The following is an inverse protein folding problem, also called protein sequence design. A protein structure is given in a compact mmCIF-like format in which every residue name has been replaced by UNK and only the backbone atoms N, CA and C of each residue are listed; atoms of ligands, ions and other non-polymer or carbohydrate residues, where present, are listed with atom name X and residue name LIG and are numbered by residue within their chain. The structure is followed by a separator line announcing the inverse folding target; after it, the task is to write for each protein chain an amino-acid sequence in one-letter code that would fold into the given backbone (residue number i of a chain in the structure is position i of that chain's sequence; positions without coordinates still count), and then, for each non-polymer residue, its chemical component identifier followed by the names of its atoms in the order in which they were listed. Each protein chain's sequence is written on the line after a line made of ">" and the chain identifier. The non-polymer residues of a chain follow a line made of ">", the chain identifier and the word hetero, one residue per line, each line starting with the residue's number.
data_IF_931930103003
#
_entry.id   IF_931930103003
#
_cell.length_a   1.000
_cell.length_b   1.000
_cell.length_c   1.000
_cell.angle_alpha   90.00
_cell.angle_beta   90.00
_cell.angle_gamma   90.00
#
_symmetry.space_group_name_H-M   'P 1'
#
loop_
_entity.id
_entity.type
_entity.pdbx_description
1 polymer ?
#
# COMPACT_ATOMS: atom_id res chain seq x y z
N UNK A 1 -3.67 17.14 -25.09
CA UNK A 1 -4.40 18.16 -25.53
C UNK A 1 -3.40 19.14 -26.34
N UNK A 2 -2.43 19.43 -26.99
CA UNK A 2 -1.41 20.15 -27.53
C UNK A 2 -2.64 20.20 -29.36
N UNK A 3 -2.36 18.93 -29.26
CA UNK A 3 -2.74 18.71 -30.43
C UNK A 3 -4.59 19.12 -31.19
N UNK A 4 -5.31 18.84 -29.72
CA UNK A 4 -6.38 19.42 -29.44
C UNK A 4 -5.99 20.90 -29.99
N UNK A 5 -5.40 21.38 -29.29
CA UNK A 5 -5.44 23.05 -29.64
C UNK A 5 -5.20 23.72 -30.97
N UNK A 6 -3.99 23.01 -30.97
CA UNK A 6 -3.22 23.32 -32.69
C UNK A 6 -4.54 23.20 -33.67
N UNK A 7 -5.20 21.47 -33.65
CA UNK A 7 -5.82 21.21 -34.65
C UNK A 7 -7.70 22.04 -34.60
N UNK A 8 -7.79 22.41 -33.76
CA UNK A 8 -9.22 22.99 -33.81
C UNK A 8 -8.61 24.64 -34.64
N UNK A 9 -7.66 25.04 -34.98
CA UNK A 9 -7.01 26.25 -35.43
C UNK A 9 -7.11 26.10 -37.18
N UNK A 10 -7.39 24.70 -37.58
CA UNK A 10 -7.25 24.33 -38.45
C UNK A 10 -8.45 23.63 -39.12
N UNK A 11 -8.95 23.48 -40.63
CA UNK A 11 -10.01 22.09 -41.11
C UNK A 11 -9.18 20.88 -40.49
N UNK A 12 -11.12 19.73 -40.59
CA UNK A 12 -10.50 18.45 -40.20
C UNK A 12 -9.30 17.84 -41.07
N UNK A 13 -8.93 17.80 -41.73
CA UNK A 13 -7.89 17.20 -42.84
C UNK A 13 -6.29 17.55 -42.15
N UNK A 14 -6.51 18.52 -41.83
CA UNK A 14 -5.01 19.36 -41.29
C UNK A 14 -5.06 18.49 -40.06
N UNK A 15 -6.30 18.98 -39.28
CA UNK A 15 -6.22 18.77 -37.72
C UNK A 15 -6.10 17.30 -37.41
N UNK A 16 -6.50 16.05 -38.43
CA UNK A 16 -5.85 15.22 -38.68
C UNK A 16 -4.32 14.76 -38.67
N UNK A 17 -3.46 15.20 -39.60
CA UNK A 17 -2.64 15.47 -39.84
C UNK A 17 -1.41 15.88 -38.56
N UNK A 18 -1.81 16.39 -37.82
CA UNK A 18 -1.87 17.31 -36.76
C UNK A 18 -1.78 16.04 -35.68
N UNK A 19 -2.72 15.77 -35.46
CA UNK A 19 -2.69 14.16 -34.75
C UNK A 19 -2.65 13.08 -34.85
N UNK A 20 -1.87 12.93 -36.09
CA UNK A 20 -1.28 11.82 -36.61
C UNK A 20 0.55 11.81 -36.20
N UNK A 21 0.60 13.17 -36.20
CA UNK A 21 2.44 14.09 -36.04
C UNK A 21 2.45 13.62 -34.09
N UNK A 22 1.38 14.04 -33.78
CA UNK A 22 1.66 13.77 -32.46
C UNK A 22 1.77 12.37 -31.98
N UNK A 23 0.53 11.59 -32.18
CA UNK A 23 0.46 9.99 -32.21
C UNK A 23 2.15 9.11 -32.48
N UNK A 24 2.58 9.24 -33.47
CA UNK A 24 3.52 8.99 -33.90
C UNK A 24 4.65 9.21 -33.28
N UNK A 25 4.87 10.54 -32.61
CA UNK A 25 6.32 11.19 -31.87
C UNK A 25 5.85 10.29 -30.24
N UNK A 26 4.39 10.31 -29.60
CA UNK A 26 4.42 9.70 -28.35
C UNK A 26 4.53 8.05 -28.69
N UNK A 27 3.93 7.37 -29.66
CA UNK A 27 3.91 5.62 -29.64
C UNK A 27 5.62 5.22 -29.92
N UNK A 28 6.37 5.61 -31.21
CA UNK A 28 7.81 5.55 -30.91
C UNK A 28 7.95 5.82 -29.65
N UNK A 29 7.96 6.92 -28.87
CA UNK A 29 8.80 6.85 -28.05
C UNK A 29 8.66 5.88 -26.48
N UNK A 30 10.00 6.10 -26.06
CA UNK A 30 10.75 5.62 -24.84
C UNK A 30 9.71 5.57 -23.66
N UNK A 31 8.36 6.36 -23.32
CA UNK A 31 7.76 6.26 -22.69
C UNK A 31 6.51 5.32 -22.69
N UNK A 32 5.91 5.23 -23.96
CA UNK A 32 5.12 4.64 -24.51
C UNK A 32 5.53 3.58 -24.71
N UNK A 33 6.68 3.22 -25.10
CA UNK A 33 7.15 1.42 -24.84
C UNK A 33 7.21 0.90 -23.44
N UNK A 34 7.36 1.71 -22.67
CA UNK A 34 7.83 0.84 -21.18
C UNK A 34 6.44 1.15 -20.78
N UNK A 35 5.50 1.85 -21.09
CA UNK A 35 4.15 2.26 -20.25
C UNK A 35 3.28 1.37 -20.93
N UNK A 36 3.88 0.41 -21.90
CA UNK A 36 2.80 -0.97 -23.05
C UNK A 36 3.52 -2.02 -22.39
N UNK A 37 4.43 -1.95 -21.91
CA UNK A 37 5.83 -2.91 -21.46
C UNK A 37 4.49 -3.14 -19.95
N UNK A 38 4.66 -2.30 -18.73
CA UNK A 38 4.38 -2.09 -17.63
C UNK A 38 2.73 -2.18 -17.24
N UNK A 39 1.89 -1.98 -18.09
CA UNK A 39 0.54 -2.04 -18.24
C UNK A 39 0.00 -2.59 -19.04
N UNK A 40 0.94 -3.37 -19.73
CA UNK A 40 -0.28 -4.49 -20.59
C UNK A 40 0.36 -5.70 -20.42
N UNK A 41 1.78 -5.81 -21.14
CA UNK A 41 2.38 -7.24 -21.38
C UNK A 41 2.84 -7.98 -19.87
N UNK A 42 3.39 -7.44 -18.86
CA UNK A 42 3.43 -7.51 -17.58
C UNK A 42 2.19 -7.79 -16.39
N UNK A 43 1.19 -7.16 -17.01
CA UNK A 43 -0.21 -7.20 -16.35
C UNK A 43 -1.32 -8.50 -17.02
N UNK A 44 -0.67 -8.72 -18.41
CA UNK A 44 -1.36 -9.76 -19.22
C UNK A 44 -0.35 -11.35 -18.18
N UNK A 45 0.96 -10.96 -18.07
CA UNK A 45 2.06 -11.97 -17.70
C UNK A 45 1.59 -13.11 -16.58
N UNK A 46 1.53 -11.13 -15.73
CA UNK A 46 0.45 -11.99 -14.26
C UNK A 46 -0.34 -12.59 -14.00
N UNK A 47 -1.08 -11.93 -14.75
CA UNK A 47 -2.90 -12.22 -14.96
C UNK A 47 -2.71 -13.63 -15.44
N UNK A 48 -1.91 -14.24 -16.23
CA UNK A 48 -1.48 -15.45 -16.99
C UNK A 48 -1.48 -16.47 -15.81
N UNK A 49 -0.81 -16.06 -14.56
CA UNK A 49 -0.02 -17.10 -13.49
C UNK A 49 1.49 -17.19 -13.61
N UNK A 50 2.31 -16.30 -14.48
CA UNK A 50 3.18 -16.14 -14.20
C UNK A 50 4.32 -16.31 -13.06
N UNK A 51 4.00 -15.67 -11.90
CA UNK A 51 4.10 -15.82 -10.88
C UNK A 51 3.44 -16.91 -9.83
N UNK A 52 2.60 -17.27 -10.46
CA UNK A 52 1.94 -18.49 -9.32
C UNK A 52 2.92 -19.69 -9.72
N UNK A 53 3.31 -20.55 -8.80
CA UNK A 53 4.16 -22.16 -8.75
C UNK A 53 3.50 -22.46 -9.68
N UNK A 54 3.94 -23.55 -10.55
CA UNK A 54 3.57 -24.42 -11.42
C UNK A 54 3.45 -25.68 -10.94
N UNK A 55 2.35 -26.86 -12.31
CA UNK A 55 1.96 -28.01 -11.43
C UNK A 55 0.59 -28.32 -10.37
N UNK A 56 0.49 -26.93 -9.91
CA UNK A 56 -0.51 -26.82 -8.22
C UNK A 56 -1.72 -26.68 -9.21
N UNK A 57 -2.93 -27.89 -8.90
CA UNK A 57 -4.01 -27.62 -9.25
C UNK A 57 -4.54 -26.62 -8.74
N UNK A 58 -5.79 -26.11 -8.79
CA UNK A 58 -6.60 -24.47 -8.08
C UNK A 58 -7.51 -25.56 -7.18
N UNK A 59 -7.34 -25.18 -6.16
CA UNK A 59 -7.91 -25.09 -5.23
C UNK A 59 -9.08 -24.12 -4.55
N UNK A 60 -10.43 -24.59 -4.66
CA UNK A 60 -11.45 -23.83 -4.03
C UNK A 60 -10.98 -22.77 -3.03
N UNK A 61 -11.51 -21.79 -2.44
CA UNK A 61 -11.53 -21.12 -1.07
C UNK A 61 -12.95 -20.79 -1.13
N UNK A 62 -13.85 -21.32 -0.32
CA UNK A 62 -14.86 -20.73 -0.21
C UNK A 62 -15.16 -20.03 1.26
N UNK A 63 -14.48 -19.99 1.80
CA UNK A 63 -14.73 -19.15 3.42
C UNK A 63 -13.47 -18.53 3.46
N UNK A 64 -13.56 -17.18 3.96
CA UNK A 64 -12.03 -16.57 4.96
C UNK A 64 -12.99 -16.21 6.09
N UNK A 65 -11.66 -15.93 6.89
CA UNK A 65 -11.63 -15.77 8.14
C UNK A 65 -10.52 -14.17 8.61
N UNK A 66 -11.11 -12.93 8.95
CA UNK A 66 -10.48 -12.13 8.83
C UNK A 66 -9.99 -11.76 10.77
N UNK A 67 -8.92 -11.70 10.85
CA UNK A 67 -8.70 -11.35 12.06
C UNK A 67 -8.22 -10.13 12.00
N UNK A 68 -8.98 -9.30 13.16
CA UNK A 68 -8.71 -7.67 13.16
C UNK A 68 -9.74 -6.93 12.05
N UNK A 69 -10.40 -6.12 12.56
CA UNK A 69 -11.71 -5.42 11.71
C UNK A 69 -11.34 -4.28 11.75
N UNK A 70 -10.18 -3.55 11.85
CA UNK A 70 -9.80 -2.25 11.57
C UNK A 70 -9.70 -1.89 9.90
N UNK A 71 -9.02 -0.67 9.80
CA UNK A 71 -9.87 -0.49 7.94
C UNK A 71 -9.24 -1.47 7.11
N UNK A 72 -7.81 -2.28 7.44
CA UNK A 72 -7.61 -3.07 6.47
C UNK A 72 -8.68 -4.28 6.34
N UNK A 73 -8.77 -4.94 7.39
CA UNK A 73 -9.38 -6.09 7.71
C UNK A 73 -10.65 -5.60 7.35
N UNK A 74 -12.02 -4.87 7.06
CA UNK A 74 -12.94 -4.42 6.71
C UNK A 74 -12.62 -4.22 5.04
N UNK A 75 -11.52 -4.01 4.87
CA UNK A 75 -11.38 -4.10 3.31
C UNK A 75 -11.50 -5.10 2.70
N UNK A 76 -10.45 -5.84 3.45
CA UNK A 76 -10.25 -7.33 3.34
C UNK A 76 -11.74 -8.18 3.22
N UNK A 77 -12.70 -7.55 4.07
CA UNK A 77 -13.53 -8.82 4.56
C UNK A 77 -14.83 -7.86 3.12
N UNK A 78 -15.04 -6.94 2.58
CA UNK A 78 -15.47 -6.33 1.59
C UNK A 78 -15.11 -6.87 0.48
N UNK A 79 -13.81 -7.11 -0.11
CA UNK A 79 -12.83 -7.50 -1.06
C UNK A 79 -13.33 -8.73 -1.54
N UNK A 80 -13.41 -9.59 -0.14
CA UNK A 80 -13.34 -11.55 0.00
C UNK A 80 -15.09 -11.87 -0.78
N UNK A 81 -15.77 -10.80 -0.16
CA UNK A 81 -17.67 -10.98 0.33
C UNK A 81 -17.61 -10.63 -1.34
N UNK A 82 -17.49 -9.45 -2.08
CA UNK A 82 -17.55 -9.56 -2.93
C UNK A 82 -17.35 -9.85 -4.18
N UNK A 83 -15.90 -10.99 -3.82
CA UNK A 83 -15.87 -11.99 -4.54
C UNK A 83 -16.57 -13.17 -4.80
N UNK A 84 -17.35 -13.35 -3.75
CA UNK A 84 -18.61 -14.40 -3.49
C UNK A 84 -17.97 -15.10 -2.08
N UNK A 85 -16.89 -14.92 -1.54
CA UNK A 85 -16.56 -16.05 -0.77
C UNK A 85 -17.39 -15.36 0.88
N UNK A 86 -17.87 -16.42 1.29
CA UNK A 86 -18.81 -16.53 3.00
C UNK A 86 -17.25 -15.75 3.92
N UNK A 87 -17.20 -14.70 4.65
CA UNK A 87 -16.39 -13.77 5.68
C UNK A 87 -16.57 -14.24 7.01
N UNK A 88 -15.70 -14.13 7.63
CA UNK A 88 -15.99 -14.37 9.32
C UNK A 88 -15.28 -13.08 9.65
N UNK A 89 -15.92 -11.72 10.26
CA UNK A 89 -14.88 -10.42 10.71
C UNK A 89 -14.64 -10.45 12.24
N UNK A 90 -13.75 -10.97 12.81
CA UNK A 90 -13.32 -10.92 14.41
C UNK A 90 -12.96 -9.96 14.80
N UNK A 91 -13.64 -9.25 15.43
CA UNK A 91 -12.40 -8.20 16.43
C UNK A 91 -11.99 -8.84 17.88
N UNK A 92 -11.64 -8.55 18.77
CA UNK A 92 -11.21 -7.99 20.03
C UNK A 92 -13.04 -8.10 20.50
N UNK A 93 -13.76 -7.29 20.30
CA UNK A 93 -15.19 -6.71 20.88
C UNK A 93 -15.97 -7.11 19.32
N UNK A 94 -17.62 -7.53 19.96
CA UNK A 94 -18.64 -7.47 18.79
C UNK A 94 -18.52 -5.88 17.91
N UNK A 95 -18.29 -4.88 18.91
CA UNK A 95 -18.91 -3.47 18.38
C UNK A 95 -17.84 -3.03 17.56
N UNK A 96 -16.83 -3.72 17.56
CA UNK A 96 -15.28 -3.48 16.35
C UNK A 96 -15.63 -3.83 15.31
N UNK A 97 -16.05 -5.89 15.26
CA UNK A 97 -16.74 -6.27 14.18
C UNK A 97 -17.48 -5.55 13.34
N UNK A 98 -18.52 -5.36 14.37
CA UNK A 98 -19.25 -4.48 13.69
C UNK A 98 -19.20 -3.20 12.72
N UNK A 99 -18.61 -2.55 13.49
CA UNK A 99 -17.79 -1.40 12.80
C UNK A 99 -17.14 -1.93 11.64
N UNK A 100 -16.31 -2.57 11.62
CA UNK A 100 -15.56 -3.29 10.28
C UNK A 100 -16.51 -3.29 9.33
N UNK A 101 -17.73 -3.99 9.38
CA UNK A 101 -19.07 -4.50 8.54
C UNK A 101 -19.48 -3.24 8.16
N UNK A 102 -20.02 -1.85 8.87
CA UNK A 102 -20.56 -0.84 8.59
C UNK A 102 -19.38 -0.30 7.50
N UNK A 103 -17.98 -0.22 7.30
CA UNK A 103 -17.30 0.00 6.43
C UNK A 103 -17.41 -0.75 4.81
N UNK A 104 -17.93 -2.03 4.76
CA UNK A 104 -18.47 -2.49 3.26
C UNK A 104 -20.16 -1.54 3.15
N UNK A 105 -20.79 -1.77 4.32
CA UNK A 105 -22.42 -0.93 4.38
C UNK A 105 -22.03 0.13 3.70
N UNK A 106 -21.24 1.03 3.99
CA UNK A 106 -20.95 2.28 3.53
C UNK A 106 -20.53 2.28 2.06
N UNK A 107 -19.76 1.12 1.28
CA UNK A 107 -19.56 1.57 0.12
C UNK A 107 -20.91 0.85 -0.75
N UNK A 108 -21.40 -0.26 -0.45
CA UNK A 108 -22.50 -0.58 -0.97
C UNK A 108 -23.58 0.66 -1.42
N UNK A 109 -23.85 1.30 0.06
CA UNK A 109 -24.99 2.60 -0.04
C UNK A 109 -23.98 3.30 -1.16
N UNK A 110 -23.08 4.13 -1.18
CA UNK A 110 -22.24 4.80 -1.95
C UNK A 110 -22.57 3.62 -3.72
N UNK A 111 -22.65 2.24 -3.57
CA UNK A 111 -22.64 2.05 -5.31
C UNK A 111 -24.21 2.28 -5.41
N UNK A 112 -25.15 1.79 -4.51
CA UNK A 112 -26.85 2.11 -5.13
C UNK A 112 -27.14 3.41 -5.16
N UNK A 113 -26.06 4.52 -4.94
CA UNK A 113 -26.91 6.36 -5.01
C UNK A 113 -26.30 6.61 -6.04
N UNK A 114 -25.02 5.22 -7.04
CA UNK A 114 -24.34 5.71 -8.14
C UNK A 114 -24.71 4.64 -9.43
N UNK A 115 -26.47 4.08 -9.04
CA UNK A 115 -26.49 2.79 -9.56
C UNK A 115 -25.50 1.81 -10.27
N UNK A 116 -24.54 1.73 -9.43
CA UNK A 116 -23.40 0.59 -9.39
C UNK A 116 -24.40 -0.87 -9.21
N UNK A 117 -25.01 -0.74 -8.44
CA UNK A 117 -25.48 -2.22 -7.99
C UNK A 117 -26.87 -2.04 -7.66
N UNK A 118 -27.56 -3.17 -7.29
CA UNK A 118 -29.11 -2.89 -7.02
C UNK A 118 -29.45 -3.48 -5.57
N UNK A 119 -30.22 -3.37 -4.73
CA UNK A 119 -30.64 -3.12 -3.59
C UNK A 119 -30.23 -5.11 -3.19
N UNK A 120 -30.91 -5.60 -3.93
CA UNK A 120 -30.76 -7.20 -3.67
C UNK A 120 -29.20 -7.62 -3.51
N UNK A 121 -28.79 -7.20 -4.65
CA UNK A 121 -27.41 -7.44 -5.02
C UNK A 121 -26.24 -6.96 -3.30
N UNK A 122 -26.39 -5.96 -3.40
CA UNK A 122 -25.97 -5.23 -2.05
C UNK A 122 -25.87 -6.28 -1.00
N UNK A 123 -27.46 -6.41 -0.59
CA UNK A 123 -27.86 -7.54 0.39
C UNK A 123 -27.83 -8.66 0.37
N UNK A 124 -27.86 -9.02 -0.26
CA UNK A 124 -26.82 -10.48 -1.03
C UNK A 124 -25.14 -10.01 -0.71
N UNK A 125 -24.69 -9.42 -0.61
CA UNK A 125 -22.66 -9.15 -0.39
C UNK A 125 -22.74 -9.38 0.81
N UNK A 126 -23.61 -8.17 1.68
CA UNK A 126 -23.21 -8.08 3.08
C UNK A 126 -24.13 -9.36 4.12
N UNK A 127 -24.80 -9.99 3.68
CA UNK A 127 -25.16 -11.35 4.42
C UNK A 127 -23.79 -12.21 4.53
N UNK A 128 -23.16 -12.18 2.92
CA UNK A 128 -21.65 -12.81 3.32
C UNK A 128 -20.46 -12.51 4.41
N UNK A 129 -21.07 -11.06 5.22
CA UNK A 129 -19.94 -10.69 5.80
C UNK A 129 -20.81 -11.10 7.59
N UNK A 130 -20.17 -11.41 8.59
CA UNK A 130 -20.85 -11.91 9.78
C UNK A 130 -19.35 -11.65 10.98
N UNK A 131 -19.81 -10.76 11.31
CA UNK A 131 -19.18 -10.17 12.37
C UNK A 131 -19.25 -10.90 13.90
N UNK A 132 -17.78 -11.63 14.22
CA UNK A 132 -18.13 -12.19 15.33
C UNK A 132 -16.73 -11.99 16.36
N UNK A 133 -17.08 -12.01 17.98
CA UNK A 133 -15.88 -12.08 18.75
C UNK A 133 -15.81 -13.96 18.99
N UNK A 134 -16.37 -14.75 18.73
CA UNK A 134 -16.27 -16.37 18.70
C UNK A 134 -15.14 -16.90 18.16
N UNK A 135 -14.20 -17.85 18.28
CA UNK A 135 -13.16 -17.97 17.56
C UNK A 135 -14.20 -19.72 16.89
N UNK A 136 -15.26 -20.17 17.40
CA UNK A 136 -15.72 -20.92 17.35
C UNK A 136 -16.64 -20.67 15.94
N UNK A 137 -16.98 -19.66 15.66
CA UNK A 137 -16.97 -19.35 13.95
C UNK A 137 -16.24 -19.68 12.82
N UNK A 138 -15.11 -19.39 13.00
CA UNK A 138 -13.85 -19.93 12.21
C UNK A 138 -13.90 -21.32 11.71
N UNK A 139 -14.88 -22.43 12.15
CA UNK A 139 -15.15 -23.83 11.30
C UNK A 139 -15.14 -23.63 10.02
N UNK A 140 -14.50 -24.00 9.34
CA UNK A 140 -14.60 -24.53 7.78
C UNK A 140 -14.08 -22.97 7.02
N UNK A 141 -13.15 -22.41 7.97
CA UNK A 141 -12.48 -21.52 6.77
C UNK A 141 -11.29 -22.17 6.30
N UNK A 142 -11.34 -21.63 5.33
CA UNK A 142 -10.01 -22.72 4.40
C UNK A 142 -9.10 -21.53 4.28
N UNK A 143 -9.15 -19.92 4.27
CA UNK A 143 -8.02 -18.97 4.34
C UNK A 143 -8.34 -17.84 5.56
N UNK A 144 -7.36 -18.17 6.73
CA UNK A 144 -7.22 -16.74 7.69
C UNK A 144 -6.31 -15.86 7.28
N UNK A 145 -7.05 -14.16 7.06
CA UNK A 145 -5.79 -13.12 7.21
C UNK A 145 -5.72 -12.51 8.49
N UNK A 146 -4.93 -12.63 9.09
CA UNK A 146 -4.84 -11.92 9.95
C UNK A 146 -4.30 -10.22 9.93
N UNK A 147 -4.89 -9.25 10.41
CA UNK A 147 -4.68 -8.12 10.30
C UNK A 147 -4.23 -6.95 11.42
N UNK A 148 -3.78 -7.72 12.64
CA UNK A 148 -3.70 -7.66 13.74
C UNK A 148 -2.59 -6.48 14.05
N UNK A 149 -2.36 -5.65 15.24
CA UNK A 149 -1.21 -4.53 15.01
C UNK A 149 0.17 -4.78 14.70
N UNK A 150 0.91 -4.47 14.00
CA UNK A 150 2.41 -4.76 14.39
C UNK A 150 3.08 -5.47 15.07
N UNK A 151 2.71 -6.53 16.02
CA UNK A 151 3.20 -7.06 17.35
C UNK A 151 3.31 -8.59 16.72
N UNK A 152 4.44 -9.17 16.63
CA UNK A 152 4.68 -10.55 16.78
C UNK A 152 3.95 -11.75 17.44
N UNK A 153 3.91 -11.08 18.92
CA UNK A 153 3.12 -12.05 19.74
C UNK A 153 1.42 -11.20 19.40
N UNK A 154 1.08 -10.59 19.12
CA UNK A 154 -0.43 -10.61 18.64
C UNK A 154 -0.82 -11.56 17.66
N UNK A 155 0.22 -11.14 16.77
CA UNK A 155 -0.50 -12.21 15.43
C UNK A 155 0.27 -13.72 16.09
N UNK A 156 0.87 -14.28 16.41
CA UNK A 156 0.91 -15.45 17.07
C UNK A 156 -0.18 -16.12 18.05
N UNK A 157 -0.84 -14.97 18.88
CA UNK A 157 -1.65 -15.09 19.95
C UNK A 157 -3.34 -15.42 19.16
N UNK A 158 -3.28 -14.34 18.32
CA UNK A 158 -4.66 -14.45 16.92
C UNK A 158 -4.63 -15.93 16.56
N UNK A 159 -3.19 -16.38 15.83
CA UNK A 159 -3.48 -17.45 15.26
C UNK A 159 -3.65 -18.93 15.70
N UNK A 160 -3.04 -19.13 17.46
CA UNK A 160 -3.23 -19.61 17.74
C UNK A 160 -4.57 -20.43 18.39
N UNK A 161 -5.24 -19.26 18.61
CA UNK A 161 -6.90 -18.83 19.08
C UNK A 161 -7.54 -20.06 17.78
N UNK A 162 -7.43 -19.92 16.79
CA UNK A 162 -8.20 -20.06 15.68
C UNK A 162 -7.77 -21.63 14.69
N UNK A 163 -6.20 -21.93 15.04
CA UNK A 163 -5.60 -22.86 14.35
C UNK A 163 -6.29 -24.52 13.89
N UNK A 164 -6.36 -24.40 15.47
CA UNK A 164 -7.36 -26.11 15.85
C UNK A 164 -8.91 -25.99 15.11
N UNK A 165 -9.58 -25.08 14.96
CA UNK A 165 -10.63 -24.75 14.60
C UNK A 165 -10.97 -24.82 12.95
N UNK A 166 -10.17 -23.82 12.00
CA UNK A 166 -9.94 -24.30 10.83
C UNK A 166 -9.63 -25.21 10.00
N UNK A 167 -10.31 -25.21 8.93
CA UNK A 167 -9.62 -26.68 8.16
C UNK A 167 -8.41 -26.95 7.84
N UNK A 168 -8.21 -28.26 8.06
CA UNK A 168 -6.79 -28.68 8.58
C UNK A 168 -5.25 -28.09 7.53
N UNK A 169 -5.91 -27.71 6.02
CA UNK A 169 -5.19 -27.46 5.46
C UNK A 169 -5.30 -25.90 4.86
N UNK A 170 -5.92 -25.00 5.79
CA UNK A 170 -6.64 -23.55 5.54
C UNK A 170 -5.18 -23.03 5.32
N UNK A 171 -5.22 -21.86 4.61
CA UNK A 171 -4.15 -20.71 4.81
C UNK A 171 -4.20 -20.02 6.00
N UNK A 172 -2.83 -19.74 6.42
CA UNK A 172 -2.57 -19.02 7.63
C UNK A 172 -1.97 -17.49 6.72
N UNK A 173 -2.48 -16.92 6.52
CA UNK A 173 -1.94 -15.46 6.07
C UNK A 173 -2.23 -13.92 6.95
N UNK A 174 -1.24 -12.97 7.07
CA UNK A 174 -0.76 -12.04 7.40
C UNK A 174 -0.40 -11.00 6.68
N UNK A 175 -1.20 -9.93 6.97
CA UNK A 175 -1.02 -8.48 6.35
C UNK A 175 -0.51 -7.70 7.00
N UNK A 176 0.73 -8.43 7.53
CA UNK A 176 1.94 -7.11 7.83
C UNK A 176 2.43 -6.69 7.04
N UNK A 177 2.82 -5.12 7.42
CA UNK A 177 3.63 -4.29 6.67
C UNK A 177 5.11 -4.13 6.95
N UNK A 178 5.36 -4.71 8.05
CA UNK A 178 6.75 -4.26 8.48
C UNK A 178 7.77 -5.93 8.93
N UNK A 179 6.77 -6.62 9.42
CA UNK A 179 7.05 -7.83 10.31
C UNK A 179 7.50 -8.83 9.23
N UNK A 180 8.54 -9.70 9.58
CA UNK A 180 8.39 -10.93 8.99
C UNK A 180 8.03 -11.74 8.99
N UNK A 181 7.13 -12.50 7.95
CA UNK A 181 6.34 -13.65 7.62
C UNK A 181 7.21 -15.12 8.46
N UNK A 182 8.30 -15.04 7.96
CA UNK A 182 9.09 -16.46 8.92
C UNK A 182 9.08 -16.19 10.14
N UNK A 183 8.90 -15.09 10.44
CA UNK A 183 8.71 -14.55 11.87
C UNK A 183 7.62 -15.01 13.05
N UNK A 184 6.82 -14.51 11.86
CA UNK A 184 5.11 -14.58 11.91
C UNK A 184 4.94 -16.49 12.74
N UNK A 185 5.29 -16.83 11.14
CA UNK A 185 5.29 -18.34 10.74
C UNK A 185 5.67 -19.47 12.47
N UNK A 186 6.73 -18.81 13.01
CA UNK A 186 7.40 -19.61 14.06
C UNK A 186 6.27 -19.96 15.43
N UNK A 187 5.25 -19.02 15.20
CA UNK A 187 4.05 -19.32 16.08
C UNK A 187 3.22 -19.64 16.05
N UNK A 188 2.65 -20.38 14.49
CA UNK A 188 2.23 -21.67 14.27
C UNK A 188 2.48 -22.85 14.16
N UNK A 189 1.34 -24.17 14.09
CA UNK A 189 1.95 -25.20 14.31
C UNK A 189 2.42 -26.00 12.55
N UNK A 190 1.90 -24.86 11.48
CA UNK A 190 1.46 -25.24 9.86
C UNK A 190 2.16 -24.64 9.71
N UNK A 191 3.33 -24.27 9.75
CA UNK A 191 4.64 -22.88 9.02
C UNK A 191 4.38 -23.01 7.55
N UNK A 192 4.12 -24.25 6.82
CA UNK A 192 4.34 -24.56 5.48
C UNK A 192 2.97 -23.55 5.06
N UNK A 193 1.73 -23.93 5.76
CA UNK A 193 0.39 -23.09 5.20
C UNK A 193 0.61 -21.23 5.38
N UNK A 194 1.76 -21.07 6.17
CA UNK A 194 2.27 -19.41 6.84
C UNK A 194 2.27 -18.62 5.04
N UNK A 195 1.66 -17.35 5.03
CA UNK A 195 1.98 -16.75 3.95
C UNK A 195 1.71 -15.46 4.21
N UNK A 196 2.47 -13.92 4.17
CA UNK A 196 2.28 -13.05 4.00
C UNK A 196 1.32 -13.07 3.16
N UNK A 197 0.03 -11.62 2.93
CA UNK A 197 -0.61 -11.41 1.83
C UNK A 197 -1.01 -9.56 2.45
N UNK A 198 0.27 -9.08 2.18
CA UNK A 198 0.07 -7.49 2.09
C UNK A 198 -0.93 -7.30 1.11
N UNK A 199 -1.92 -6.41 1.40
CA UNK A 199 -3.08 -5.55 0.96
C UNK A 199 -3.01 -4.07 0.97
N UNK A 200 -2.63 -3.63 -0.27
CA UNK A 200 -2.34 -1.68 -0.04
C UNK A 200 -3.34 -1.06 0.08
N UNK A 201 -4.10 0.12 1.19
CA UNK A 201 -4.73 1.03 0.97
C UNK A 201 -4.20 2.26 0.46
N UNK A 202 -5.35 2.64 -0.43
CA UNK A 202 -7.23 2.50 -0.22
C UNK A 202 -7.48 0.72 -0.76
N UNK A 203 -8.05 -0.49 -0.48
CA UNK A 203 -8.17 -1.04 -0.89
C UNK A 203 -9.35 -1.40 -2.16
N UNK A 204 -10.30 -0.51 -1.90
CA UNK A 204 -10.80 -0.22 -3.14
C UNK A 204 -10.39 0.29 -4.55
N UNK A 205 -9.21 1.03 -4.61
CA UNK A 205 -8.17 1.84 -5.61
C UNK A 205 -6.80 1.17 -6.27
N UNK A 206 -6.11 0.39 -5.06
CA UNK A 206 -4.88 0.08 -5.04
C UNK A 206 -5.08 -1.36 -5.05
N UNK A 207 -4.68 -1.95 -7.08
CA UNK A 207 -4.79 -3.12 -7.71
C UNK A 207 -3.61 -4.02 -7.17
N UNK A 208 -2.58 -3.86 -6.53
CA UNK A 208 -1.44 -4.74 -6.23
C UNK A 208 -1.97 -5.31 -4.81
N UNK A 209 -1.77 -6.37 -4.49
CA UNK A 209 -1.46 -7.41 -3.49
C UNK A 209 -0.05 -8.50 -3.52
N UNK A 210 0.96 -7.96 -2.47
CA UNK A 210 1.91 -8.51 -2.22
C UNK A 210 1.72 -9.75 -1.83
N UNK A 211 2.34 -10.92 -2.06
CA UNK A 211 2.56 -12.40 -1.79
C UNK A 211 3.88 -12.50 -1.39
N UNK A 212 3.59 -12.27 0.20
CA UNK A 212 5.32 -12.68 0.56
C UNK A 212 5.42 -14.00 0.87
N UNK A 213 6.40 -14.53 0.39
CA UNK A 213 6.74 -15.78 0.89
C UNK A 213 7.99 -16.09 1.86
N UNK A 214 7.49 -16.80 3.22
CA UNK A 214 8.16 -17.19 4.07
C UNK A 214 9.09 -17.45 3.75
N UNK A 215 9.63 -18.35 4.93
CA UNK A 215 11.47 -19.53 4.85
C UNK A 215 10.76 -20.92 4.55
N UNK A 216 9.99 -21.26 5.33
CA UNK A 216 8.83 -21.97 4.96
C UNK A 216 7.23 -22.53 4.38
N UNK A 217 7.27 -21.43 3.56
CA UNK A 217 6.05 -20.85 2.78
C UNK A 217 5.82 -22.31 1.74
N UNK A 218 5.02 -23.22 1.45
CA UNK A 218 4.92 -23.97 0.16
C UNK A 218 4.82 -23.43 -0.89
N UNK A 219 5.31 -24.02 -1.60
CA UNK A 219 4.48 -23.75 -2.85
C UNK A 219 2.91 -23.84 -3.45
N UNK A 220 2.25 -24.97 -2.53
CA UNK A 220 0.72 -25.11 -2.57
C UNK A 220 0.17 -23.94 -1.58
N UNK A 221 0.85 -23.35 -0.85
CA UNK A 221 0.29 -22.01 -0.29
C UNK A 221 0.31 -21.02 -0.72
N UNK A 222 1.78 -20.86 -1.59
CA UNK A 222 1.96 -19.75 -2.78
C UNK A 222 0.44 -19.42 -3.73
N UNK A 223 0.61 -20.85 -4.30
CA UNK A 223 -0.07 -21.19 -5.30
C UNK A 223 -2.26 -20.55 -5.12
N UNK A 224 -2.30 -21.46 -4.11
CA UNK A 224 -3.83 -20.69 -3.10
C UNK A 224 -3.89 -19.24 -3.22
N UNK A 225 -2.69 -18.42 -2.33
CA UNK A 225 -2.75 -17.46 -2.42
C UNK A 225 -2.57 -16.49 -3.22
N UNK A 226 -2.15 -16.67 -4.11
CA UNK A 226 -1.73 -15.88 -5.63
C UNK A 226 -3.43 -16.15 -6.59
N UNK A 227 -4.38 -17.44 -5.97
CA UNK A 227 -5.65 -17.51 -6.85
C UNK A 227 -6.41 -16.64 -5.94
N UNK A 228 -6.08 -16.59 -4.84
CA UNK A 228 -7.14 -16.00 -3.65
C UNK A 228 -7.26 -14.22 -4.26
N UNK A 229 -6.59 -13.92 -4.28
CA UNK A 229 -5.43 -12.45 -4.95
C UNK A 229 -6.03 -11.66 -6.30
N UNK A 230 -6.33 -13.01 -7.17
CA UNK A 230 -6.70 -12.87 -8.08
C UNK A 230 -8.62 -13.37 -8.22
N UNK A 231 -9.31 -13.64 -7.82
CA UNK A 231 -10.66 -13.90 -7.42
C UNK A 231 -11.19 -12.70 -6.84
N UNK A 232 -10.21 -11.82 -5.85
CA UNK A 232 -10.52 -10.83 -5.47
C UNK A 232 -10.07 -9.43 -6.27
N UNK A 233 -10.20 -9.88 -7.66
CA UNK A 233 -9.29 -9.13 -8.80
C UNK A 233 -8.56 -8.42 -8.50
N UNK A 234 -7.38 -8.48 -7.54
CA UNK A 234 -6.48 -7.97 -7.25
C UNK A 234 -5.41 -8.68 -8.33
N UNK A 235 -4.15 -7.51 -8.62
CA UNK A 235 -3.01 -8.02 -9.40
C UNK A 235 -1.61 -8.90 -8.27
N UNK A 236 -1.60 -9.72 -8.29
CA UNK A 236 -1.06 -10.73 -7.52
C UNK A 236 0.79 -10.31 -8.01
N UNK A 237 1.48 -9.87 -6.63
CA UNK A 237 3.04 -10.54 -7.25
C UNK A 237 3.70 -10.85 -5.63
N UNK A 238 4.67 -11.85 -6.23
CA UNK A 238 5.50 -13.00 -5.69
C UNK A 238 6.40 -12.00 -4.86
N UNK A 239 6.83 -12.41 -3.70
CA UNK A 239 7.85 -11.55 -3.00
C UNK A 239 8.58 -11.97 -2.08
N UNK A 240 9.85 -12.03 -1.88
CA UNK A 240 10.39 -12.56 -0.72
C UNK A 240 10.05 -12.05 0.41
N UNK A 241 10.11 -12.74 1.99
CA UNK A 241 10.15 -11.99 3.07
C UNK A 241 11.50 -11.20 3.63
N UNK A 242 11.17 -10.19 4.09
CA UNK A 242 11.83 -9.27 4.76
C UNK A 242 11.36 -8.41 5.74
N UNK A 243 12.35 -7.78 6.80
CA UNK A 243 11.72 -6.99 6.92
C UNK A 243 11.25 -5.40 6.26
N UNK A 244 9.84 -4.93 5.92
CA UNK A 244 9.18 -4.29 5.50
C UNK A 244 9.23 -5.31 3.97
N UNK A 245 8.05 -5.02 3.27
CA UNK A 245 7.48 -5.95 2.24
C UNK A 245 8.15 -4.77 0.55
N UNK A 246 8.35 -5.50 0.24
CA UNK A 246 9.05 -4.51 -1.32
C UNK A 246 8.20 -3.06 -1.35
N UNK A 247 7.27 -3.12 -1.79
CA UNK A 247 6.51 -1.98 -1.91
C UNK A 247 6.66 -1.19 -0.29
N UNK A 248 6.64 -1.50 0.59
CA UNK A 248 6.81 -0.96 2.05
C UNK A 248 8.00 -0.20 1.96
N UNK A 249 9.13 -1.10 1.60
CA UNK A 249 10.41 -0.16 1.21
C UNK A 249 10.46 0.70 0.16
N UNK A 250 9.87 0.56 -1.22
CA UNK A 250 10.22 1.63 -2.37
C UNK A 250 9.04 2.83 -1.91
N UNK A 251 8.33 2.45 -1.42
CA UNK A 251 7.21 3.92 -0.78
C UNK A 251 7.84 4.61 0.34
N UNK A 252 8.35 3.92 1.76
CA UNK A 252 9.20 4.28 2.24
C UNK A 252 10.43 5.26 2.24
N UNK A 253 11.12 5.11 1.31
CA UNK A 253 12.34 5.78 0.59
C UNK A 253 11.85 6.93 -0.01
N UNK A 254 10.35 6.61 -0.88
CA UNK A 254 10.23 7.91 -1.61
C UNK A 254 9.40 9.01 -0.68
N UNK A 255 8.62 8.34 0.18
CA UNK A 255 7.98 9.27 1.15
C UNK A 255 9.15 9.85 2.42
N UNK A 256 10.07 9.29 2.55
CA UNK A 256 11.34 9.61 3.52
C UNK A 256 12.07 10.91 2.72
N UNK A 257 12.44 10.44 1.44
CA UNK A 257 13.27 11.26 1.08
C UNK A 257 12.59 13.15 0.45
N UNK A 258 11.11 13.20 0.25
CA UNK A 258 10.31 14.07 0.71
C UNK A 258 10.36 15.23 1.66
N UNK A 259 10.03 13.56 2.55
CA UNK A 259 10.21 14.25 4.40
C UNK A 259 11.43 15.22 4.15
N UNK A 260 12.73 14.79 3.99
CA UNK A 260 13.72 15.09 4.26
C UNK A 260 14.06 16.61 3.48
N UNK A 261 13.67 16.58 1.87
CA UNK A 261 13.35 18.09 1.47
C UNK A 261 12.87 18.76 2.06
N UNK A 262 11.58 18.67 2.62
CA UNK A 262 10.54 19.87 3.71
C UNK A 262 12.06 20.08 4.40
N UNK A 263 12.12 19.16 5.32
CA UNK A 263 13.43 19.43 6.68
C UNK A 263 14.04 20.15 6.08
N UNK A 264 14.89 20.53 4.98
CA UNK A 264 15.84 20.80 4.53
C UNK A 264 15.86 22.16 4.04
N UNK A 265 14.19 22.29 3.59
CA UNK A 265 13.73 24.11 3.25
C UNK A 265 13.20 24.36 2.28
N UNK A 266 13.26 22.41 1.38
CA UNK A 266 12.48 22.93 -0.03
C UNK A 266 10.99 23.18 0.23
N UNK A 267 10.49 23.85 -0.63
CA UNK A 267 8.86 24.47 -0.68
C UNK A 267 8.16 23.06 -0.44
N UNK A 268 7.44 22.82 0.36
CA UNK A 268 6.28 21.38 0.22
C UNK A 268 5.95 21.64 -1.14
N UNK A 269 5.01 22.17 -2.06
CA UNK A 269 4.80 22.33 -3.24
C UNK A 269 5.84 21.69 -4.10
N UNK A 270 6.84 22.45 -4.33
CA UNK A 270 8.08 21.98 -5.16
C UNK A 270 8.20 20.89 -5.47
N UNK A 271 8.18 19.81 -3.68
CA UNK A 271 8.45 18.15 -3.77
C UNK A 271 7.16 17.55 -4.03
N UNK A 272 5.72 18.45 -4.03
CA UNK A 272 4.83 17.54 -4.69
C UNK A 272 5.11 17.21 -6.15
N UNK A 273 4.81 18.66 -6.40
CA UNK A 273 5.42 19.08 -8.55
C UNK A 273 6.21 18.00 -8.92
N UNK A 274 7.53 18.00 -8.06
CA UNK A 274 8.68 17.13 -8.72
C UNK A 274 7.91 15.35 -8.18
N UNK A 275 7.51 15.14 -7.68
CA UNK A 275 7.17 13.76 -8.00
C UNK A 275 6.33 13.47 -8.84
N UNK A 276 5.43 14.29 -9.17
CA UNK A 276 4.46 14.34 -10.16
C UNK A 276 4.77 14.52 -11.94
N UNK A 277 6.10 15.02 -11.77
CA UNK A 277 6.74 15.33 -13.07
C UNK A 277 6.99 14.27 -12.83
N UNK A 278 8.13 13.39 -12.02
CA UNK A 278 8.77 12.19 -12.32
C UNK A 278 7.40 11.00 -12.68
N UNK A 279 6.33 11.23 -12.54
CA UNK A 279 5.87 9.95 -13.20
C UNK A 279 5.08 9.27 -12.18
N UNK A 280 4.96 9.44 -10.93
CA UNK A 280 3.94 9.45 -9.67
C UNK A 280 2.62 9.25 -9.94
N UNK A 281 1.75 8.11 -9.41
CA UNK A 281 0.16 8.37 -9.40
C UNK A 281 -0.11 9.54 -8.45
N UNK A 282 0.34 9.64 -7.19
CA UNK A 282 0.43 9.96 -6.36
C UNK A 282 1.73 10.91 -5.83
N UNK A 283 1.45 12.15 -5.60
CA UNK A 283 2.68 13.32 -4.96
C UNK A 283 2.95 12.59 -3.29
N UNK A 284 4.40 12.88 -3.06
CA UNK A 284 4.89 12.36 -2.50
C UNK A 284 4.43 12.70 -0.67
N UNK A 285 3.75 13.87 -0.16
CA UNK A 285 3.58 14.56 0.75
C UNK A 285 2.16 14.00 0.62
N UNK A 286 1.42 13.95 0.10
CA UNK A 286 0.03 13.79 -0.08
C UNK A 286 0.08 11.78 0.16
N UNK A 287 0.60 11.01 -0.48
CA UNK A 287 1.32 9.79 0.04
C UNK A 287 1.55 9.57 1.08
N UNK A 288 2.11 10.51 2.01
CA UNK A 288 2.49 10.40 3.28
C UNK A 288 1.39 10.50 4.26
N UNK A 289 0.01 11.18 4.33
CA UNK A 289 -0.99 12.05 4.47
C UNK A 289 -2.47 10.67 4.21
N UNK A 290 -2.00 10.26 3.00
CA UNK A 290 -2.88 8.96 3.24
C UNK A 290 -2.62 7.42 3.83
N UNK A 291 -1.29 7.40 3.86
CA UNK A 291 -0.45 6.16 4.48
C UNK A 291 -0.67 6.41 6.52
N UNK A 292 -0.63 7.91 7.00
CA UNK A 292 -0.92 8.44 8.29
C UNK A 292 0.77 7.99 9.02
N UNK A 293 0.84 9.65 9.93
CA UNK A 293 2.23 9.61 10.08
C UNK A 293 2.85 9.07 10.94
N UNK A 294 1.73 8.08 11.70
CA UNK A 294 2.17 6.81 12.79
C UNK A 294 2.59 5.78 11.77
N UNK A 295 2.47 5.18 11.02
CA UNK A 295 2.32 4.53 10.15
C UNK A 295 4.10 4.27 9.65
N UNK A 296 3.86 5.79 8.75
CA UNK A 296 4.92 6.46 8.90
C UNK A 296 6.33 6.36 9.11
N UNK A 297 6.18 6.69 10.23
CA UNK A 297 6.86 6.56 11.66
C UNK A 297 7.55 5.34 12.09
N UNK A 298 6.25 4.16 11.98
CA UNK A 298 6.63 2.80 12.24
C UNK A 298 7.31 2.04 11.33
N UNK A 299 7.59 2.27 9.93
CA UNK A 299 7.93 1.87 8.80
C UNK A 299 9.70 2.56 9.26
N UNK A 300 9.60 3.62 8.98
CA UNK A 300 10.54 4.79 9.50
C UNK A 300 11.88 3.97 10.49
N UNK A 301 11.44 4.07 11.73
CA UNK A 301 11.84 3.13 12.58
C UNK A 301 12.72 1.90 12.78
N UNK A 302 11.52 1.20 12.04
CA UNK A 302 12.07 -0.70 11.92
C UNK A 302 13.19 -0.33 11.09
N UNK A 303 12.68 -0.13 9.58
CA UNK A 303 13.79 0.24 8.87
C UNK A 303 15.30 1.03 8.99
N UNK A 304 14.86 1.23 10.11
CA UNK A 304 16.43 2.33 10.85
C UNK A 304 17.64 1.40 11.72
N UNK A 305 16.96 0.48 11.83
CA UNK A 305 17.80 -0.81 12.82
C UNK A 305 18.34 -1.85 12.18
N UNK A 306 17.19 -2.15 11.16
CA UNK A 306 17.47 -3.23 10.39
C UNK A 306 18.15 -3.63 9.21
N UNK A 307 17.51 -2.43 8.54
CA UNK A 307 18.46 -2.20 6.78
C UNK A 307 19.27 -1.01 6.75
N UNK A 308 19.40 0.06 7.33
CA UNK A 308 20.27 0.67 7.45
C UNK A 308 21.80 0.09 7.92
N UNK A 309 21.40 -0.65 9.04
CA UNK A 309 22.70 -1.13 9.40
C UNK A 309 23.56 -1.69 8.86
N UNK A 310 23.21 -2.37 7.22
CA UNK A 310 23.49 -2.83 6.27
C UNK A 310 24.32 -1.51 4.83
N UNK A 311 23.35 -1.28 5.01
CA UNK A 311 23.25 0.08 4.01
C UNK A 311 24.52 1.39 4.09
N UNK A 312 25.35 0.88 4.99
CA UNK A 312 26.44 2.32 5.71
C UNK A 312 26.95 2.68 4.55
N UNK A 313 26.16 3.31 3.45
CA UNK A 313 26.83 4.12 2.34
C UNK A 313 25.68 5.63 2.26
N UNK A 314 24.56 5.53 2.64
CA UNK A 314 24.11 6.88 3.15
C UNK A 314 23.75 7.10 4.44
N UNK A 315 24.43 8.79 4.51
CA UNK A 315 24.97 9.14 5.94
C UNK A 315 23.68 9.15 7.17
N UNK A 316 24.00 8.45 8.33
CA UNK A 316 23.29 8.18 9.34
C UNK A 316 22.85 9.47 9.54
N UNK A 317 22.76 10.43 9.72
CA UNK A 317 22.52 12.24 9.19
C UNK A 317 21.16 12.31 9.04
N UNK A 318 21.13 11.73 7.87
CA UNK A 318 19.61 11.81 7.00
C UNK A 318 18.64 11.19 8.03
N UNK A 319 18.84 9.95 8.31
CA UNK A 319 17.96 9.16 9.24
C UNK A 319 17.52 9.70 10.55
N UNK A 320 18.05 10.32 11.05
CA UNK A 320 18.06 11.13 12.48
C UNK A 320 17.31 12.44 12.48
N UNK A 321 16.18 12.79 11.46
CA UNK A 321 15.25 13.92 11.45
C UNK A 321 14.47 13.66 11.67
N UNK A 322 13.57 14.14 13.23
CA UNK A 322 12.60 13.59 13.74
C UNK A 322 10.80 13.62 13.11
N UNK A 323 10.42 13.06 12.16
CA UNK A 323 9.12 13.66 11.87
C UNK A 323 8.14 14.67 13.02
N UNK A 324 8.46 14.92 14.15
CA UNK A 324 7.85 15.99 14.89
C UNK A 324 8.53 17.31 14.64
N UNK A 325 9.82 17.40 14.00
CA UNK A 325 10.35 18.50 13.57
C UNK A 325 10.10 18.79 12.27
N UNK A 326 9.44 18.02 11.63
CA UNK A 326 8.78 18.54 9.65
C UNK A 326 7.36 18.91 10.27
N UNK A 327 6.55 18.26 11.59
CA UNK A 327 5.32 18.14 11.31
C UNK A 327 4.74 19.44 12.39
N UNK A 328 5.96 20.21 13.23
CA UNK A 328 5.12 20.54 14.35
C UNK A 328 3.85 19.78 15.33
N UNK A 329 4.39 20.31 16.20
CA UNK A 329 3.70 19.39 17.54
C UNK A 329 1.62 18.99 16.92
N UNK A 330 1.91 17.57 16.52
CA UNK A 330 0.91 17.03 16.23
C UNK A 330 -0.01 16.32 16.71
N UNK A 331 -1.21 16.38 17.16
CA UNK A 331 -2.01 15.59 17.75
C UNK A 331 -2.06 14.17 16.83
N UNK A 332 -2.73 13.05 17.59
CA UNK A 332 -2.87 11.72 16.49
C UNK A 332 -3.75 12.04 15.96
N UNK A 333 -3.70 12.73 14.55
CA UNK A 333 -4.82 12.49 13.58
C UNK A 333 -5.10 13.54 13.02
N UNK A 334 -3.59 14.22 12.68
CA UNK A 334 -3.68 15.95 12.35
C UNK A 334 -3.02 15.21 10.63
N UNK A 335 -3.33 15.50 9.64
CA UNK A 335 -2.38 15.78 8.33
C UNK A 335 -1.63 16.36 8.17
N UNK A 336 -0.46 15.81 7.30
CA UNK A 336 0.39 16.98 6.78
C UNK A 336 0.05 17.44 5.86
N UNK A 337 -0.82 18.85 5.99
CA UNK A 337 -1.38 19.65 4.72
C UNK A 337 -0.17 20.04 3.81
N UNK A 338 -0.21 20.40 2.50
CA UNK A 338 0.86 21.30 2.20
C UNK A 338 0.64 22.53 2.22
N UNK A 339 -0.31 23.38 3.26
CA UNK A 339 -0.62 24.36 3.52
C UNK A 339 -0.10 24.97 5.17
N UNK A 340 0.15 23.34 6.07
CA UNK A 340 0.89 23.62 7.39
C UNK A 340 2.22 23.77 8.19
N UNK A 341 3.09 23.53 6.61
CA UNK A 341 4.47 22.93 7.14
C UNK A 341 5.35 24.50 7.13
N UNK A 342 5.03 25.31 8.55
CA UNK A 342 5.67 26.43 8.56
C UNK A 342 7.20 25.55 9.56
N UNK A 343 7.62 25.27 9.64
CA UNK A 343 8.87 25.05 10.06
C UNK A 343 9.63 26.07 10.94
N UNK A 344 9.56 25.86 12.12
CA UNK A 344 9.75 27.60 13.03
C UNK A 344 11.41 27.08 12.84
N UNK A 345 12.05 27.66 12.33
CA UNK A 345 13.61 28.03 12.81
C UNK A 345 14.13 27.97 13.90
N UNK A 346 13.79 27.87 15.17
CA UNK A 346 14.16 27.99 16.80
C UNK A 346 14.40 26.72 17.38
N UNK A 347 14.24 25.64 16.40
CA UNK A 347 14.33 24.45 17.23
C UNK A 347 15.90 24.08 16.74
N UNK A 348 16.77 24.25 16.21
CA UNK A 348 18.15 23.96 15.71
C UNK A 348 19.17 24.83 16.75
N UNK A 349 19.53 24.51 17.66
CA UNK A 349 20.68 25.32 18.67
C UNK A 349 22.09 25.35 17.16
N UNK A 350 21.81 25.92 16.17
CA UNK A 350 23.10 25.65 15.80
C UNK A 350 23.75 27.36 15.97
N UNK A 351 24.45 27.32 16.64
CA UNK A 351 25.11 28.82 17.16
C UNK A 351 26.07 29.25 15.72
N UNK A 352 25.31 29.99 14.88
CA UNK A 352 25.99 30.42 13.37
C UNK A 352 26.44 31.79 14.19
N UNK A 353 28.62 31.15 14.40
CA UNK A 353 28.98 32.17 14.90
C UNK A 353 29.04 33.38 13.47
N UNK A 354 28.93 35.17 13.54
CA UNK A 354 28.76 36.13 12.87
C UNK A 354 29.81 36.00 12.00
N UNK A 355 29.80 35.69 10.89
CA UNK A 355 30.86 35.93 9.45
C UNK A 355 30.25 37.13 9.04
N UNK A 356 31.17 38.42 9.52
CA UNK A 356 31.42 39.56 8.76
C UNK A 356 31.29 39.79 7.02
N UNK A 357 30.24 40.17 6.61
CA UNK A 357 30.49 40.68 5.03
C UNK A 357 31.65 41.18 4.79
N UNK A 358 32.28 41.55 4.14
CA UNK A 358 33.16 42.76 3.26
C UNK A 358 31.84 43.01 1.55
N UNK A 359 31.90 43.97 1.92
CA UNK A 359 31.63 44.82 0.85
C UNK A 359 32.21 44.84 -0.50
N UNK A 360 31.08 44.39 -1.21
CA UNK A 360 31.76 44.19 -2.92
C UNK A 360 30.60 45.15 -3.77
N UNK A 361 30.85 46.40 -4.16
CA UNK A 361 30.63 47.83 -4.78
C UNK A 361 31.94 47.37 -6.05
N UNK A 362 32.00 47.06 -7.03
CA UNK A 362 32.71 47.45 -8.15
C UNK A 362 32.31 46.78 -9.16
N UNK A 363 31.58 47.77 -10.17
CA UNK A 363 31.65 48.06 -11.49
C UNK A 363 32.62 47.04 -12.30
N UNK A 364 31.10 46.41 -13.27
CA UNK A 364 31.44 46.07 -14.56
C UNK A 364 31.80 47.03 -15.42
N UNK A 365 32.64 47.48 -16.23
CA UNK A 365 33.59 47.93 -17.07
C UNK A 365 34.08 46.91 -18.12
N UNK A 366 32.93 47.11 -19.03
CA UNK A 366 33.49 46.89 -21.08
C UNK A 366 35.03 46.52 -21.24
N UNK A 367 35.55 45.52 -21.39
CA UNK A 367 35.55 45.28 -23.01
C UNK A 367 35.57 43.50 -23.52
#
# INVERSE_FOLDING_TARGET
>A
MAAAVEGSQVDFDNAMIIEARYFTSLVTGRVAKNMIQAFFFDQQAIRGGNSRPAGIAKTAITKVGVLGAGPIGADIAYLSAKAGFEVVLKDVNLEAAIKGKAYSEALEAKALSRGKTTQEKSDALLAKITPTVDPADFAGVDFVIEVEPESQDLAHKAFQEIEDIVEPDALLGSSTTTLSVTGIATGVKRQENCVGVHVLLPGDTMPLVEIIRGEKTSDEALARAFDYVQAIRRTPIVVNDSHGSFVSRVVGAFVNEAITMVAEGVAPASVEQAGMQAGYSVAPLKLSDDLGLVRVQTIRGRDTEAVWAEARGLSAARSSIPLSAAAGSVDSGARVSTTTLTVSASACGLHCGRMSTPDRRRRCSRT
#
